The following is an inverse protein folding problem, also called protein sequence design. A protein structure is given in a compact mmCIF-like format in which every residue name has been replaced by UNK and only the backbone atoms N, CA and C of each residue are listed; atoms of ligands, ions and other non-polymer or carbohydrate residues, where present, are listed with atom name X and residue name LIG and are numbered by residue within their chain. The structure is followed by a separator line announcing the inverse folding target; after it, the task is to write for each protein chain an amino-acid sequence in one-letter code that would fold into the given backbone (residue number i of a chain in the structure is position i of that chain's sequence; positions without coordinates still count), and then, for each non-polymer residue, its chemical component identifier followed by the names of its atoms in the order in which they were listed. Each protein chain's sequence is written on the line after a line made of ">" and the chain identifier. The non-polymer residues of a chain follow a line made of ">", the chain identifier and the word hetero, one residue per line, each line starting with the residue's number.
data_IF_224353866738
#
_entry.id   IF_224353866738
#
_cell.length_a   1.000
_cell.length_b   1.000
_cell.length_c   1.000
_cell.angle_alpha   90.00
_cell.angle_beta   90.00
_cell.angle_gamma   90.00
#
_symmetry.space_group_name_H-M   'P 1'
#
loop_
_entity.id
_entity.type
_entity.pdbx_description
1 polymer ?
#
# COMPACT_ATOMS: atom_id res chain seq x y z
N UNK A 1 -14.12 15.16 -0.42
CA UNK A 1 -13.37 14.24 -1.06
C UNK A 1 -12.02 13.44 -0.46
N UNK A 2 -12.28 12.32 -0.63
CA UNK A 2 -11.26 11.44 0.12
C UNK A 2 -10.14 11.68 -0.90
N UNK A 3 -8.96 12.14 -0.83
CA UNK A 3 -7.76 11.75 -1.31
C UNK A 3 -7.48 10.63 -1.41
N UNK A 4 -7.36 9.40 -1.89
CA UNK A 4 -6.87 8.21 -2.18
C UNK A 4 -5.32 8.74 -2.45
N UNK A 5 -4.72 8.59 -1.07
CA UNK A 5 -2.71 8.57 -1.37
C UNK A 5 -2.56 7.49 -1.20
N UNK A 6 -2.92 6.74 -2.23
CA UNK A 6 -2.16 4.84 -2.25
C UNK A 6 -0.62 5.19 -2.37
N UNK A 7 0.15 4.84 -1.57
CA UNK A 7 1.05 4.91 -1.01
C UNK A 7 1.88 3.35 -1.68
N UNK A 8 0.92 3.16 -3.05
CA UNK A 8 1.25 1.55 -3.39
C UNK A 8 2.16 1.62 -4.29
N UNK A 9 3.09 2.48 -4.30
CA UNK A 9 4.67 2.50 -4.66
C UNK A 9 5.79 1.74 -3.79
N UNK A 10 5.18 1.41 -2.74
CA UNK A 10 6.23 0.63 -1.91
C UNK A 10 5.74 -0.90 -1.64
N UNK A 11 4.68 -1.24 -1.86
CA UNK A 11 3.54 -1.99 -2.07
C UNK A 11 3.94 -2.85 -3.33
N UNK A 12 4.04 -2.01 -4.33
CA UNK A 12 4.49 -2.31 -5.49
C UNK A 12 5.99 -2.69 -5.84
N UNK A 13 6.40 -2.00 -5.25
CA UNK A 13 8.23 -2.15 -5.42
C UNK A 13 8.44 -3.50 -4.66
N UNK A 14 7.51 -3.60 -3.45
CA UNK A 14 7.70 -5.09 -2.55
C UNK A 14 7.09 -6.38 -3.24
N UNK A 15 5.88 -5.97 -4.14
CA UNK A 15 5.13 -7.26 -4.80
C UNK A 15 6.25 -7.76 -6.37
N UNK A 16 6.59 -7.00 -6.89
CA UNK A 16 7.68 -7.12 -8.03
C UNK A 16 9.02 -7.47 -7.42
N UNK A 17 9.73 -6.95 -6.87
CA UNK A 17 10.83 -7.28 -6.56
C UNK A 17 11.46 -8.14 -4.84
N UNK A 18 10.53 -8.67 -4.22
CA UNK A 18 10.83 -9.24 -3.08
C UNK A 18 10.29 -10.77 -2.92
N UNK A 19 9.09 -10.62 -2.43
CA UNK A 19 8.22 -11.72 -2.67
C UNK A 19 6.99 -11.92 -3.47
N UNK A 20 6.83 -13.33 -4.67
CA UNK A 20 5.68 -13.85 -4.89
C UNK A 20 4.94 -14.24 -3.25
N UNK A 21 3.89 -14.12 -2.99
CA UNK A 21 3.22 -14.68 -1.80
C UNK A 21 3.39 -15.96 -1.75
N UNK A 22 4.30 -16.22 -0.84
CA UNK A 22 4.41 -17.71 -0.09
C UNK A 22 3.43 -17.24 1.19
N UNK A 23 2.48 -17.64 0.87
CA UNK A 23 1.57 -17.64 2.51
C UNK A 23 2.09 -18.53 3.73
N UNK A 24 3.17 -19.26 3.56
CA UNK A 24 4.10 -20.02 4.37
C UNK A 24 5.01 -19.23 5.41
N UNK A 25 5.48 -18.48 4.55
CA UNK A 25 6.42 -17.20 4.61
C UNK A 25 5.43 -16.20 5.71
N UNK A 26 4.09 -15.78 5.73
CA UNK A 26 3.50 -15.13 6.82
C UNK A 26 3.05 -15.38 7.39
N UNK A 27 2.83 -16.51 7.49
CA UNK A 27 2.24 -17.63 8.60
C UNK A 27 3.45 -17.61 10.15
N UNK A 28 4.65 -17.59 9.15
CA UNK A 28 5.72 -17.87 10.49
C UNK A 28 6.02 -16.25 11.01
N UNK A 29 5.41 -15.44 10.83
CA UNK A 29 5.15 -14.38 11.66
C UNK A 29 3.87 -13.78 12.64
N UNK A 30 3.27 -15.15 12.78
CA UNK A 30 2.29 -15.23 13.49
C UNK A 30 1.90 -15.88 14.64
N UNK A 31 2.92 -16.88 15.01
CA UNK A 31 2.71 -17.64 16.16
C UNK A 31 3.95 -17.49 17.09
N UNK A 32 3.46 -16.97 18.14
CA UNK A 32 4.18 -17.00 19.76
C UNK A 32 4.98 -15.76 20.43
N UNK A 33 4.93 -15.67 21.75
CA UNK A 33 5.01 -14.41 22.29
C UNK A 33 6.55 -14.41 21.88
N UNK A 34 6.81 -13.33 22.77
CA UNK A 34 8.17 -12.84 23.09
C UNK A 34 8.92 -11.68 22.34
N UNK A 35 9.80 -10.93 23.14
CA UNK A 35 10.40 -9.89 22.07
C UNK A 35 11.88 -9.95 21.60
N UNK A 36 12.24 -9.61 20.25
CA UNK A 36 13.56 -9.25 20.04
C UNK A 36 13.25 -8.50 18.92
N UNK A 37 14.19 -7.05 18.07
CA UNK A 37 14.12 -6.73 16.91
C UNK A 37 15.48 -7.28 16.19
N UNK A 38 14.87 -7.06 15.18
CA UNK A 38 16.30 -7.32 13.81
C UNK A 38 16.05 -7.20 12.73
N UNK A 39 17.53 -6.64 12.13
CA UNK A 39 17.48 -5.78 10.42
C UNK A 39 17.89 -6.80 9.69
N UNK A 40 17.30 -7.20 8.38
CA UNK A 40 17.67 -8.25 7.57
C UNK A 40 18.73 -7.21 6.68
N UNK A 41 19.76 -8.07 6.13
CA UNK A 41 20.89 -7.45 4.95
C UNK A 41 20.58 -8.14 3.86
N UNK A 42 20.09 -7.25 2.72
CA UNK A 42 19.98 -7.93 1.05
C UNK A 42 20.93 -8.34 1.03
N UNK A 43 20.78 -9.90 0.21
CA UNK A 43 22.62 -10.04 -0.74
C UNK A 43 22.90 -8.96 -1.31
N UNK A 44 24.36 -8.93 -1.64
CA UNK A 44 25.09 -7.61 -1.95
C UNK A 44 25.16 -7.62 -3.78
N UNK A 45 24.53 -8.63 -4.33
CA UNK A 45 23.85 -8.53 -6.04
C UNK A 45 22.45 -7.37 -5.99
N UNK A 46 21.60 -7.30 -4.68
CA UNK A 46 20.06 -6.75 -4.92
C UNK A 46 20.55 -5.58 -4.02
N UNK A 47 21.19 -4.76 -3.85
CA UNK A 47 22.07 -3.54 -3.47
C UNK A 47 21.22 -2.58 -4.53
N UNK A 48 20.31 -1.89 -5.06
CA UNK A 48 20.11 -1.09 -5.79
C UNK A 48 19.16 0.02 -4.66
N UNK A 49 18.67 -0.76 -3.53
CA UNK A 49 18.40 0.24 -2.49
C UNK A 49 19.45 0.14 -1.48
N UNK A 50 20.40 1.29 -1.32
CA UNK A 50 21.42 1.08 -0.91
C UNK A 50 21.45 1.12 1.01
N UNK A 51 20.32 1.29 1.67
CA UNK A 51 19.90 1.13 3.01
C UNK A 51 19.29 0.23 3.66
N UNK A 52 19.72 -0.55 4.68
CA UNK A 52 19.39 -1.61 5.50
C UNK A 52 17.76 -1.09 5.95
N UNK A 53 16.44 -2.41 5.55
CA UNK A 53 15.22 -1.91 6.12
C UNK A 53 15.53 -2.89 7.06
N UNK A 54 14.90 -2.26 8.36
CA UNK A 54 14.69 -2.68 9.62
C UNK A 54 13.35 -2.99 9.58
N UNK A 55 12.66 -3.86 9.92
CA UNK A 55 11.15 -4.23 10.27
C UNK A 55 11.01 -4.66 11.81
N UNK A 56 10.28 -4.30 12.14
CA UNK A 56 9.70 -4.87 13.84
C UNK A 56 9.56 -6.12 13.76
N UNK A 57 10.24 -6.36 14.84
CA UNK A 57 10.25 -8.44 15.43
C UNK A 57 10.25 -9.18 14.20
N UNK A 58 11.46 -9.90 14.24
CA UNK A 58 11.48 -11.79 13.62
C UNK A 58 12.80 -12.32 14.50
N UNK A 59 12.35 -13.81 15.04
CA UNK A 59 12.82 -14.22 15.63
C UNK A 59 13.75 -15.93 14.97
N UNK A 60 14.24 -16.20 15.39
CA UNK A 60 14.81 -17.51 15.11
C UNK A 60 16.28 -18.04 13.90
N UNK A 61 16.99 -17.77 14.77
CA UNK A 61 18.55 -18.00 13.50
C UNK A 61 19.90 -18.54 14.15
N UNK A 62 19.62 -19.63 14.10
CA UNK A 62 20.71 -20.15 15.09
C UNK A 62 21.20 -21.33 14.82
N UNK A 63 21.92 -21.91 13.62
CA UNK A 63 22.78 -22.99 12.79
C UNK A 63 21.55 -24.34 12.61
N UNK A 64 22.22 -24.58 10.87
CA UNK A 64 22.32 -26.05 10.26
C UNK A 64 21.67 -25.76 8.58
N UNK A 65 23.05 -26.07 7.74
CA UNK A 65 22.86 -26.72 6.41
C UNK A 65 21.70 -26.90 5.83
N UNK A 66 22.41 -27.43 4.34
CA UNK A 66 21.34 -27.30 3.00
C UNK A 66 21.13 -28.54 2.72
N UNK A 67 19.57 -28.69 1.97
CA UNK A 67 19.49 -29.86 0.86
C UNK A 67 18.49 -29.29 -0.01
N UNK A 68 18.56 -29.24 -1.31
CA UNK A 68 18.20 -29.51 -2.63
C UNK A 68 16.45 -29.76 -2.24
N UNK A 69 15.53 -29.28 -3.81
CA UNK A 69 14.69 -29.68 -4.75
C UNK A 69 14.24 -29.49 -5.29
N UNK A 70 14.11 -28.64 -6.60
CA UNK A 70 13.73 -29.29 -8.10
C UNK A 70 12.25 -29.67 -7.91
N UNK A 71 11.80 -28.82 -9.23
CA UNK A 71 11.22 -29.24 -10.40
C UNK A 71 9.83 -27.83 -10.63
N UNK A 72 10.18 -27.42 -11.68
CA UNK A 72 9.37 -28.17 -13.51
C UNK A 72 8.09 -27.50 -13.36
N UNK A 73 7.66 -26.43 -14.80
CA UNK A 73 7.94 -26.43 -15.55
C UNK A 73 6.43 -25.11 -16.50
N UNK A 74 7.06 -24.62 -17.35
CA UNK A 74 6.27 -24.31 -18.62
C UNK A 74 4.83 -23.58 -18.60
N UNK A 75 5.49 -21.96 -19.41
CA UNK A 75 4.20 -21.52 -19.83
C UNK A 75 3.21 -22.39 -20.43
N UNK A 76 1.79 -21.63 -20.91
CA UNK A 76 0.97 -21.57 -22.18
C UNK A 76 0.41 -20.68 -21.87
N UNK A 77 0.50 -19.65 -22.91
CA UNK A 77 -1.02 -18.27 -22.66
C UNK A 77 -1.28 -18.86 -24.25
N UNK A 78 -2.67 -18.86 -24.12
CA UNK A 78 -3.45 -18.65 -26.10
C UNK A 78 -4.88 -17.86 -24.99
N UNK A 79 -4.48 -16.47 -25.98
CA UNK A 79 -5.26 -15.79 -25.96
C UNK A 79 -6.74 -16.26 -27.24
N UNK A 80 -7.46 -16.19 -27.42
CA UNK A 80 -8.90 -16.45 -28.46
C UNK A 80 -9.87 -15.56 -27.78
N UNK A 81 -10.49 -14.27 -28.29
CA UNK A 81 -11.47 -13.36 -28.56
C UNK A 81 -12.58 -14.40 -29.75
N UNK A 82 -12.89 -15.30 -28.80
CA UNK A 82 -14.55 -16.09 -29.96
C UNK A 82 -14.99 -16.48 -29.03
N UNK A 83 -16.06 -16.19 -28.28
CA UNK A 83 -16.86 -17.00 -27.89
C UNK A 83 -18.37 -15.87 -27.08
N UNK A 84 -18.57 -14.54 -27.28
CA UNK A 84 -19.67 -13.79 -26.85
C UNK A 84 -20.43 -14.03 -27.67
N UNK A 85 -20.97 -15.48 -28.33
CA UNK A 85 -22.03 -15.20 -29.77
C UNK A 85 -23.00 -16.44 -28.41
N UNK A 86 -22.33 -17.71 -27.83
CA UNK A 86 -22.83 -18.36 -27.23
C UNK A 86 -23.45 -18.35 -25.46
N UNK A 87 -22.38 -17.35 -25.32
CA UNK A 87 -23.00 -17.15 -23.67
C UNK A 87 -24.38 -16.13 -23.38
N UNK A 88 -24.75 -15.39 -24.19
CA UNK A 88 -26.10 -14.90 -24.05
C UNK A 88 -27.46 -15.77 -24.06
N UNK A 89 -27.45 -16.61 -24.50
CA UNK A 89 -29.07 -17.50 -24.43
C UNK A 89 -28.89 -18.44 -23.46
N UNK A 90 -28.54 -18.96 -22.49
CA UNK A 90 -28.37 -20.25 -21.40
C UNK A 90 -28.18 -20.02 -19.71
N UNK A 91 -29.27 -19.93 -19.23
CA UNK A 91 -28.95 -19.28 -17.87
C UNK A 91 -29.06 -18.11 -17.09
N UNK A 92 -30.08 -17.35 -17.67
CA UNK A 92 -30.90 -16.18 -16.71
C UNK A 92 -31.23 -16.81 -15.20
N UNK A 93 -30.28 -17.46 -14.76
CA UNK A 93 -30.76 -17.64 -13.27
C UNK A 93 -29.38 -16.46 -12.40
N UNK A 94 -30.14 -15.33 -12.65
CA UNK A 94 -29.33 -14.50 -11.53
C UNK A 94 -30.12 -15.24 -10.11
N UNK A 95 -29.34 -16.21 -9.65
CA UNK A 95 -28.91 -15.93 -8.38
C UNK A 95 -28.56 -14.48 -7.60
N UNK A 96 -29.78 -14.16 -6.91
CA UNK A 96 -28.74 -13.28 -6.56
C UNK A 96 -28.65 -13.93 -5.33
N UNK A 97 -27.12 -14.22 -5.60
CA UNK A 97 -26.45 -14.86 -4.19
C UNK A 97 -26.74 -13.47 -3.05
N UNK A 98 -27.37 -14.16 -1.98
CA UNK A 98 -27.91 -13.38 -0.62
C UNK A 98 -26.32 -13.05 -0.77
N UNK A 99 -26.58 -11.51 -0.84
CA UNK A 99 -24.69 -10.85 0.39
C UNK A 99 -24.93 -11.42 1.49
N UNK A 100 -24.18 -12.72 1.88
CA UNK A 100 -23.57 -13.27 3.04
C UNK A 100 -23.21 -12.14 3.44
N UNK A 101 -23.24 -11.40 4.14
CA UNK A 101 -22.34 -10.41 5.02
C UNK A 101 -21.16 -11.02 5.46
N UNK A 102 -20.25 -10.58 5.55
CA UNK A 102 -18.83 -11.25 5.80
C UNK A 102 -18.65 -10.49 7.50
N UNK A 103 -18.40 -11.80 8.37
CA UNK A 103 -17.67 -11.27 10.08
C UNK A 103 -16.85 -10.81 9.93
N UNK A 104 -16.54 -9.91 10.97
CA UNK A 104 -14.87 -9.91 10.93
C UNK A 104 -14.49 -10.92 12.46
N UNK A 105 -13.61 -11.54 12.27
CA UNK A 105 -12.71 -12.39 12.58
C UNK A 105 -11.59 -11.65 13.81
N UNK A 106 -10.80 -11.16 13.16
CA UNK A 106 -9.69 -10.84 13.80
C UNK A 106 -9.33 -9.27 13.13
N UNK A 107 -8.40 -8.79 13.67
CA UNK A 107 -7.45 -7.39 13.40
C UNK A 107 -6.22 -6.79 13.84
N UNK A 108 -4.92 -6.99 13.01
CA UNK A 108 -3.61 -7.01 13.47
C UNK A 108 -3.32 -5.88 13.24
N UNK A 109 -1.74 -5.39 13.60
CA UNK A 109 -1.48 -3.92 13.47
C UNK A 109 0.55 -4.60 13.24
N UNK A 110 0.70 -3.90 12.05
CA UNK A 110 2.67 -4.00 12.13
C UNK A 110 3.33 -2.94 11.56
N UNK A 111 3.52 -2.06 12.78
CA UNK A 111 4.12 -0.83 12.46
C UNK A 111 5.31 -1.07 12.09
N UNK A 112 5.85 -0.74 11.07
CA UNK A 112 6.65 -0.23 9.90
C UNK A 112 7.48 0.73 10.33
N UNK A 113 9.00 0.95 10.07
CA UNK A 113 9.91 2.03 10.46
C UNK A 113 10.70 1.96 9.17
N UNK A 114 11.07 2.72 8.19
CA UNK A 114 12.12 2.29 7.48
C UNK A 114 13.08 3.70 7.10
N UNK A 115 14.64 3.28 7.54
CA UNK A 115 14.90 4.72 7.48
C UNK A 115 15.79 5.23 6.25
N UNK A 116 15.84 6.42 5.86
CA UNK A 116 15.94 6.91 4.86
C UNK A 116 17.69 7.29 5.17
N UNK A 117 18.39 7.03 4.18
CA UNK A 117 19.78 7.59 3.86
C UNK A 117 19.77 9.09 3.84
N UNK A 118 18.77 9.50 3.11
CA UNK A 118 19.20 11.29 3.05
C UNK A 118 17.38 11.10 2.98
N UNK A 119 17.21 12.46 4.00
CA UNK A 119 15.65 13.24 4.25
C UNK A 119 15.47 13.24 3.49
N UNK A 120 14.03 13.22 2.74
CA UNK A 120 12.84 14.21 1.87
C UNK A 120 12.59 15.41 2.36
N UNK A 121 12.97 16.44 1.65
CA UNK A 121 12.55 17.72 2.43
C UNK A 121 11.32 18.55 1.78
N UNK A 122 10.31 18.59 2.03
CA UNK A 122 9.39 19.74 1.61
C UNK A 122 9.53 21.17 2.22
N UNK A 123 8.56 22.02 1.80
CA UNK A 123 8.10 23.46 2.54
C UNK A 123 8.34 23.09 3.70
N UNK A 124 6.90 22.60 4.27
CA UNK A 124 6.19 22.19 5.54
C UNK A 124 6.29 21.27 6.47
N UNK A 125 7.38 20.18 5.73
CA UNK A 125 7.75 19.10 6.47
C UNK A 125 9.24 18.45 5.93
N UNK A 126 9.40 17.64 6.96
CA UNK A 126 11.07 17.01 6.54
C UNK A 126 10.17 15.28 7.08
N UNK A 127 10.62 14.75 5.67
CA UNK A 127 10.45 13.08 6.00
C UNK A 127 11.57 12.61 6.31
N UNK A 128 12.11 12.20 7.42
CA UNK A 128 13.92 11.85 7.88
C UNK A 128 13.29 10.21 8.03
N UNK A 129 12.50 9.26 7.64
CA UNK A 129 12.17 8.06 7.87
C UNK A 129 10.65 7.59 7.01
N UNK A 130 10.58 6.53 6.20
CA UNK A 130 8.99 5.98 5.70
C UNK A 130 8.60 5.43 6.88
N UNK A 131 7.56 5.39 7.48
CA UNK A 131 6.45 4.85 8.33
C UNK A 131 5.14 4.56 7.95
N UNK A 132 4.81 3.88 8.16
CA UNK A 132 3.39 2.91 7.98
C UNK A 132 3.04 2.14 8.48
N UNK A 133 1.99 1.75 9.15
CA UNK A 133 1.13 0.71 9.66
C UNK A 133 0.42 -0.20 9.07
N UNK A 134 0.83 -1.40 8.73
CA UNK A 134 0.14 -2.49 7.56
C UNK A 134 -0.82 -2.85 8.91
N UNK A 135 -2.10 -3.04 8.25
CA UNK A 135 -3.49 -3.65 9.17
C UNK A 135 -3.79 -4.62 8.19
N UNK A 136 -3.68 -6.04 9.01
CA UNK A 136 -4.06 -7.39 8.88
C UNK A 136 -5.70 -7.70 9.25
N UNK A 137 -7.04 -8.15 8.46
CA UNK A 137 -8.31 -7.85 8.62
C UNK A 137 -8.29 -9.37 8.23
N UNK A 138 -8.76 -10.63 9.26
CA UNK A 138 -9.78 -11.71 8.73
C UNK A 138 -11.20 -11.57 8.73
N UNK A 139 -11.83 -11.63 7.49
CA UNK A 139 -13.36 -11.81 7.35
C UNK A 139 -13.32 -13.05 6.72
N UNK A 140 -14.11 -14.08 7.75
CA UNK A 140 -14.78 -15.37 7.22
C UNK A 140 -13.65 -16.13 7.32
N UNK A 141 -12.65 -16.32 7.74
CA UNK A 141 -11.51 -17.06 7.66
C UNK A 141 -10.41 -16.71 6.23
N UNK A 142 -10.78 -15.30 5.70
CA UNK A 142 -9.93 -14.83 5.01
C UNK A 142 -9.64 -13.37 5.00
N UNK A 143 -8.07 -13.54 5.18
CA UNK A 143 -7.43 -11.97 5.05
C UNK A 143 -6.98 -11.54 4.05
N UNK A 144 -7.57 -9.97 4.41
CA UNK A 144 -7.21 -9.16 3.94
C UNK A 144 -6.43 -7.90 4.21
N UNK A 145 -5.32 -7.01 3.49
CA UNK A 145 -4.19 -5.84 3.86
C UNK A 145 -4.18 -4.92 3.72
N UNK A 146 -4.22 -3.97 4.74
CA UNK A 146 -4.42 -2.95 4.54
C UNK A 146 -2.83 -1.93 4.66
N UNK A 147 -3.09 -0.48 4.46
CA UNK A 147 -1.94 0.16 4.99
C UNK A 147 -2.20 1.53 5.44
N UNK A 148 -2.26 1.79 6.64
CA UNK A 148 -2.54 2.76 7.33
C UNK A 148 -0.89 3.82 7.22
N UNK A 149 -1.04 5.17 6.44
CA UNK A 149 0.23 6.10 6.20
C UNK A 149 -0.01 6.69 7.57
N UNK A 150 0.90 6.46 8.19
CA UNK A 150 1.68 6.74 9.33
C UNK A 150 2.85 7.61 9.50
N UNK A 151 2.74 9.38 9.15
CA UNK A 151 3.97 10.42 9.22
C UNK A 151 4.54 10.60 10.04
N UNK A 152 4.29 10.02 11.66
CA UNK A 152 4.62 9.92 12.33
C UNK A 152 4.24 9.02 13.74
N UNK A 153 4.98 8.24 14.63
CA UNK A 153 4.77 7.30 15.33
C UNK A 153 4.19 6.23 15.06
N UNK A 154 4.33 5.55 14.46
CA UNK A 154 3.48 4.14 13.74
C UNK A 154 3.04 3.40 14.52
N UNK A 155 3.51 2.94 16.02
CA UNK A 155 2.95 2.07 16.93
C UNK A 155 1.86 2.89 18.10
N UNK A 156 1.57 4.39 17.78
CA UNK A 156 0.74 4.69 17.86
C UNK A 156 -0.45 4.01 16.99
N UNK A 157 -0.39 4.42 16.28
CA UNK A 157 -1.24 4.21 15.10
C UNK A 157 -1.56 2.59 14.89
N UNK A 158 -0.12 1.61 15.50
CA UNK A 158 -0.97 0.26 15.40
C UNK A 158 -1.83 -0.30 17.08
N UNK A 159 -1.09 0.52 18.15
CA UNK A 159 -1.90 0.25 19.08
C UNK A 159 -3.70 0.91 19.13
N UNK A 160 -3.80 2.21 18.59
CA UNK A 160 -5.27 2.44 18.07
C UNK A 160 -5.92 1.72 17.20
N UNK A 161 -5.40 1.07 16.36
CA UNK A 161 -6.17 -0.34 15.28
C UNK A 161 -6.38 -1.66 16.58
N UNK A 162 -5.48 -1.81 17.02
CA UNK A 162 -5.56 -3.15 18.15
C UNK A 162 -6.53 -2.58 19.46
N UNK A 163 -6.34 -1.48 19.67
CA UNK A 163 -7.11 -1.66 21.62
C UNK A 163 -8.12 -0.38 21.30
N UNK A 164 -8.14 -0.02 19.92
CA UNK A 164 -9.72 0.65 19.91
C UNK A 164 -10.48 0.66 18.83
N UNK A 165 -9.61 0.77 17.90
CA UNK A 165 -11.16 0.30 16.11
C UNK A 165 -11.62 -1.04 16.20
N UNK A 166 -10.13 -1.98 15.95
CA UNK A 166 -10.53 -3.35 16.20
C UNK A 166 -11.62 -3.56 16.80
N UNK A 167 -11.97 -3.35 17.83
CA UNK A 167 -12.61 -3.77 19.53
C UNK A 167 -14.83 -3.32 18.70
N UNK A 168 -14.09 -2.53 17.83
CA UNK A 168 -15.28 -1.94 17.42
C UNK A 168 -16.03 -2.87 16.56
N UNK A 169 -15.49 -3.47 15.72
CA UNK A 169 -15.83 -4.60 14.10
C UNK A 169 -15.80 -6.04 14.65
N UNK A 170 -14.85 -6.89 15.36
CA UNK A 170 -14.89 -7.82 15.19
C UNK A 170 -15.62 -8.90 16.23
N UNK A 171 -16.05 -9.91 15.63
CA UNK A 171 -17.16 -10.51 16.24
C UNK A 171 -18.66 -10.17 15.46
N UNK A 172 -18.47 -9.43 15.08
CA UNK A 172 -19.72 -8.45 14.43
C UNK A 172 -19.75 -8.67 12.69
N UNK A 173 -20.79 -8.99 12.28
CA UNK A 173 -21.30 -9.36 10.64
C UNK A 173 -21.61 -8.45 10.15
N UNK A 174 -21.28 -7.85 8.70
CA UNK A 174 -21.28 -6.75 7.69
C UNK A 174 -21.64 -7.10 6.60
N UNK A 175 -22.24 -6.13 6.29
CA UNK A 175 -23.24 -6.76 4.38
C UNK A 175 -21.71 -6.33 3.69
N UNK A 176 -21.00 -5.25 3.92
CA UNK A 176 -19.85 -4.46 2.76
C UNK A 176 -18.93 -3.70 4.30
N UNK A 177 -18.05 -3.51 3.13
CA UNK A 177 -16.94 -3.32 3.75
C UNK A 177 -16.85 -1.65 4.25
N UNK A 178 -17.94 -0.81 3.18
CA UNK A 178 -18.35 0.58 3.79
C UNK A 178 -19.19 0.49 4.91
N UNK A 179 -20.05 -0.74 5.29
CA UNK A 179 -21.11 -0.83 6.70
C UNK A 179 -19.25 -0.87 7.23
N UNK A 180 -18.52 -1.99 7.48
CA UNK A 180 -17.49 -1.25 8.71
C UNK A 180 -17.34 0.18 8.83
N UNK A 181 -17.14 0.64 7.63
CA UNK A 181 -16.02 1.73 7.49
C UNK A 181 -17.14 2.84 8.71
N UNK A 182 -18.48 2.30 8.09
CA UNK A 182 -19.94 3.83 8.91
C UNK A 182 -20.25 3.08 10.14
N UNK A 183 -19.57 2.06 10.83
CA UNK A 183 -19.78 1.60 12.22
C UNK A 183 -18.72 2.14 12.76
N UNK A 184 -17.22 2.25 12.51
CA UNK A 184 -15.96 2.70 12.88
C UNK A 184 -15.99 4.24 13.13
N UNK A 185 -16.69 4.88 12.05
CA UNK A 185 -16.63 6.12 11.93
C UNK A 185 -18.13 7.11 13.03
N UNK A 186 -18.92 6.04 13.03
CA UNK A 186 -19.82 6.56 13.76
C UNK A 186 -19.22 6.69 15.21
N UNK A 187 -19.11 5.61 15.78
CA UNK A 187 -18.26 5.90 17.35
C UNK A 187 -17.39 6.85 17.10
N UNK A 188 -16.13 7.00 16.44
CA UNK A 188 -15.08 8.26 16.60
C UNK A 188 -15.47 9.61 16.39
N UNK A 189 -16.98 9.64 15.21
CA UNK A 189 -17.03 11.29 14.96
C UNK A 189 -17.96 11.91 16.26
N UNK A 190 -18.77 11.16 17.19
CA UNK A 190 -19.77 11.25 18.29
C UNK A 190 -18.77 11.89 19.59
N UNK A 191 -17.14 11.35 19.86
CA UNK A 191 -15.77 12.15 20.64
C UNK A 191 -15.02 13.08 19.64
N UNK A 192 -15.48 13.69 18.38
CA UNK A 192 -14.82 14.26 18.14
C UNK A 192 -13.31 13.77 16.88
N UNK A 193 -12.99 12.44 16.70
CA UNK A 193 -12.19 11.59 17.08
C UNK A 193 -12.48 11.83 15.21
N UNK A 194 -12.16 13.22 14.56
CA UNK A 194 -12.55 13.07 12.41
C UNK A 194 -11.21 13.33 11.94
N UNK A 195 -9.85 13.48 12.41
CA UNK A 195 -9.00 13.76 12.28
C UNK A 195 -7.37 12.81 12.55
N UNK A 196 -6.64 13.05 12.17
CA UNK A 196 -5.65 12.47 12.76
C UNK A 196 -5.51 11.16 12.50
N UNK A 197 -4.54 10.53 14.06
CA UNK A 197 -4.41 9.45 13.98
C UNK A 197 -5.61 8.13 13.69
N UNK A 198 -6.96 8.48 14.09
CA UNK A 198 -7.50 7.62 14.46
C UNK A 198 -8.51 7.41 12.85
N UNK A 199 -8.27 8.26 11.64
CA UNK A 199 -8.52 8.21 10.39
C UNK A 199 -7.55 7.65 9.85
N UNK A 200 -6.23 7.90 10.19
CA UNK A 200 -4.85 7.01 9.65
C UNK A 200 -5.37 5.41 9.79
N UNK A 201 -5.56 5.25 10.75
CA UNK A 201 -6.31 3.86 11.53
C UNK A 201 -7.48 3.06 10.77
N UNK A 202 -7.81 4.05 10.65
CA UNK A 202 -9.13 3.44 10.29
C UNK A 202 -9.26 3.68 8.47
N UNK A 203 -8.22 4.25 7.79
CA UNK A 203 -8.47 4.01 6.38
C UNK A 203 -7.27 2.58 6.40
N UNK A 204 -6.35 2.21 7.34
CA UNK A 204 -6.09 0.71 7.14
C UNK A 204 -6.56 -0.39 7.61
N UNK A 205 -7.65 -0.44 8.18
CA UNK A 205 -8.59 -1.29 8.07
C UNK A 205 -9.87 -1.22 7.04
N UNK A 206 -10.45 -0.07 6.43
CA UNK A 206 -10.83 -0.32 5.54
C UNK A 206 -10.52 -0.35 4.28
N UNK A 207 -9.15 -0.33 3.99
CA UNK A 207 -8.36 -0.92 2.71
C UNK A 207 -8.40 -2.66 3.22
N UNK A 208 -7.98 -3.21 4.00
CA UNK A 208 -7.96 -4.71 4.82
C UNK A 208 -9.11 -5.55 4.44
N UNK A 209 -10.00 -4.74 5.07
CA UNK A 209 -11.39 -5.10 4.85
C UNK A 209 -11.73 -5.17 3.18
N UNK A 210 -11.59 -4.01 2.20
CA UNK A 210 -12.35 -4.05 0.83
C UNK A 210 -10.96 -5.44 0.42
N UNK A 211 -9.87 -5.61 0.81
CA UNK A 211 -9.15 -6.88 0.34
C UNK A 211 -9.68 -8.10 0.72
N UNK A 212 -9.90 -8.22 1.81
CA UNK A 212 -10.59 -9.57 2.02
C UNK A 212 -11.63 -9.48 1.69
N UNK A 213 -13.00 -8.70 1.39
CA UNK A 213 -13.98 -8.86 0.95
C UNK A 213 -14.08 -9.07 -0.80
N UNK A 214 -12.76 -8.46 -2.04
CA UNK A 214 -12.19 -8.83 -2.96
C UNK A 214 -12.01 -10.04 -3.01
N UNK A 215 -11.18 -11.22 -2.29
CA UNK A 215 -10.80 -12.25 -1.98
C UNK A 215 -11.79 -13.38 -1.76
N UNK A 216 -12.85 -12.78 -0.90
CA UNK A 216 -13.86 -13.67 -0.52
C UNK A 216 -15.01 -13.86 -1.80
N UNK A 217 -14.88 -12.48 -2.65
CA UNK A 217 -16.14 -12.76 -3.65
C UNK A 217 -15.35 -13.05 -5.04
N UNK A 218 -13.94 -13.33 -5.01
CA UNK A 218 -12.97 -13.96 -6.07
C UNK A 218 -13.25 -12.49 -7.12
N UNK A 219 -12.82 -11.58 -6.89
CA UNK A 219 -12.93 -10.19 -7.63
C UNK A 219 -12.13 -9.09 -7.24
N UNK A 220 -11.65 -8.77 -8.11
CA UNK A 220 -10.51 -7.56 -7.83
C UNK A 220 -11.73 -6.38 -7.37
N UNK A 221 -11.27 -5.29 -6.10
CA UNK A 221 -11.80 -4.42 -5.61
C UNK A 221 -12.35 -3.14 -6.24
N UNK A 222 -11.42 -3.28 -7.72
CA UNK A 222 -12.43 -2.32 -8.58
C UNK A 222 -13.56 -2.81 -9.01
N UNK A 223 -13.54 -4.10 -8.87
CA UNK A 223 -14.89 -4.29 -9.63
C UNK A 223 -16.35 -4.13 -8.82
N UNK A 224 -15.66 -4.02 -7.16
CA UNK A 224 -16.51 -4.26 -6.09
C UNK A 224 -16.94 -2.21 -5.71
N UNK A 225 -15.73 -1.39 -6.33
CA UNK A 225 -16.23 -0.08 -5.99
C UNK A 225 -17.18 0.81 -7.39
N UNK A 226 -17.35 -0.26 -8.43
CA UNK A 226 -18.50 -0.20 -9.56
C UNK A 226 -17.76 -1.13 -11.00
N UNK A 227 -18.18 0.19 -11.46
CA UNK A 227 -17.34 0.12 -13.39
C UNK A 227 -15.99 0.17 -13.23
N UNK A 228 -15.19 -0.92 -13.75
CA UNK A 228 -13.69 -0.43 -14.08
C UNK A 228 -13.58 0.14 -15.59
N UNK A 229 -13.23 1.24 -15.21
CA UNK A 229 -13.50 2.65 -16.40
C UNK A 229 -12.03 2.61 -17.05
N UNK A 230 -10.81 2.27 -16.68
CA UNK A 230 -9.44 1.92 -17.68
C UNK A 230 -8.81 0.48 -16.96
N UNK A 231 -7.91 0.26 -18.27
CA UNK A 231 -7.30 -1.04 -18.15
C UNK A 231 -5.85 -0.37 -17.14
N UNK A 232 -5.54 0.39 -17.63
CA UNK A 232 -3.99 1.50 -17.56
C UNK A 232 -4.46 3.17 -16.47
N UNK A 233 -3.35 3.21 -16.14
CA UNK A 233 -3.19 4.71 -15.50
C UNK A 233 -1.71 5.60 -15.79
N UNK A 234 -2.31 6.53 -16.67
CA UNK A 234 -1.30 7.34 -16.46
C UNK A 234 -0.49 7.59 -14.72
N UNK A 235 0.98 7.70 -15.20
CA UNK A 235 1.77 7.84 -14.11
C UNK A 235 2.73 8.69 -14.01
N UNK A 236 2.92 9.20 -13.39
CA UNK A 236 4.02 10.95 -13.13
C UNK A 236 5.28 10.23 -11.58
N UNK A 237 6.08 11.28 -11.93
CA UNK A 237 7.16 10.82 -10.73
C UNK A 237 6.67 12.18 -9.86
N UNK A 238 6.27 11.02 -8.97
CA UNK A 238 5.64 11.81 -7.58
C UNK A 238 5.54 12.83 -6.92
N UNK A 239 7.33 12.45 -6.87
CA UNK A 239 7.65 13.86 -6.04
C UNK A 239 9.29 13.98 -6.56
N UNK A 240 9.81 14.65 -7.04
CA UNK A 240 11.29 15.32 -7.65
C UNK A 240 11.79 16.47 -6.02
N UNK A 241 12.37 15.87 -5.54
CA UNK A 241 13.54 16.75 -4.23
C UNK A 241 14.68 17.46 -4.57
N UNK A 242 14.76 18.81 -4.59
CA UNK A 242 16.10 19.49 -4.25
C UNK A 242 17.10 18.81 -3.69
N UNK A 243 16.23 18.64 -2.33
CA UNK A 243 16.94 17.97 -1.27
C UNK A 243 17.75 16.25 -1.52
N UNK A 244 17.34 16.11 -2.29
CA UNK A 244 18.24 14.67 -3.48
C UNK A 244 19.10 14.26 -4.21
N UNK A 245 19.77 15.83 -4.17
CA UNK A 245 20.63 16.58 -5.59
C UNK A 245 19.73 16.85 -6.83
N UNK A 246 20.34 16.67 -7.81
CA UNK A 246 19.73 17.59 -8.72
C UNK A 246 18.57 17.15 -9.68
N UNK A 247 17.54 18.52 -10.13
CA UNK A 247 16.36 17.24 -10.60
C UNK A 247 16.51 17.03 -11.70
N UNK A 248 17.55 17.79 -12.67
CA UNK A 248 17.68 17.08 -13.92
C UNK A 248 17.90 15.42 -13.83
N UNK A 249 18.90 15.05 -12.82
CA UNK A 249 19.26 13.24 -12.74
C UNK A 249 18.36 12.65 -12.48
N UNK A 250 17.20 13.49 -11.60
CA UNK A 250 16.22 12.64 -11.20
C UNK A 250 14.98 12.57 -12.74
N UNK A 251 14.77 13.70 -13.40
CA UNK A 251 14.06 13.81 -14.24
C UNK A 251 14.53 12.67 -15.44
N UNK A 252 15.90 12.26 -15.87
CA UNK A 252 16.25 11.44 -16.90
C UNK A 252 15.60 9.98 -15.66
N UNK A 253 15.40 9.93 -14.71
CA UNK A 253 15.32 8.42 -14.31
C UNK A 253 13.96 8.07 -13.83
N UNK A 254 13.15 9.45 -14.08
CA UNK A 254 11.44 9.60 -14.73
C UNK A 254 11.06 9.50 -15.82
N UNK A 255 12.18 9.94 -17.38
CA UNK A 255 12.08 8.97 -18.78
C UNK A 255 12.10 8.36 -18.53
N UNK A 256 13.26 7.53 -18.19
CA UNK A 256 13.50 5.82 -18.60
C UNK A 256 12.74 5.34 -17.77
N UNK A 257 11.81 5.59 -16.57
CA UNK A 257 10.93 4.75 -16.21
C UNK A 257 9.28 4.42 -17.22
N UNK A 258 9.41 5.58 -18.19
CA UNK A 258 8.09 5.80 -19.13
C UNK A 258 7.24 6.81 -18.65
N UNK A 259 7.53 7.59 -17.45
CA UNK A 259 6.34 8.28 -16.67
C UNK A 259 6.08 9.57 -18.04
N UNK A 260 5.17 10.39 -17.94
CA UNK A 260 4.43 11.33 -18.39
C UNK A 260 4.77 12.57 -17.84
N UNK A 261 5.40 12.44 -16.57
CA UNK A 261 5.23 13.51 -15.79
C UNK A 261 6.01 14.08 -14.92
N UNK A 262 6.05 14.91 -13.81
CA UNK A 262 7.14 14.96 -12.69
C UNK A 262 6.34 16.37 -11.29
N UNK A 263 6.23 16.02 -10.54
CA UNK A 263 5.61 16.66 -9.47
C UNK A 263 7.45 17.40 -8.53
N UNK A 264 7.38 18.82 -8.73
CA UNK A 264 8.36 19.33 -8.19
C UNK A 264 7.77 19.78 -6.70
N UNK A 265 8.62 19.61 -5.72
CA UNK A 265 8.63 20.38 -4.33
C UNK A 265 8.91 21.73 -4.38
N UNK A 266 7.93 22.45 -4.16
CA UNK A 266 8.20 23.86 -4.23
C UNK A 266 7.82 24.43 -2.27
N UNK A 267 7.88 25.63 -2.61
CA UNK A 267 7.32 26.41 -1.26
C UNK A 267 8.65 27.16 -0.78
N UNK A 268 10.01 27.31 -1.24
CA UNK A 268 11.43 27.64 -0.62
C UNK A 268 11.51 28.69 -1.39
N UNK A 269 10.69 29.72 -2.00
CA UNK A 269 10.65 30.72 -2.23
C UNK A 269 11.18 31.27 -3.54
N UNK A 270 9.92 32.18 -4.42
CA UNK A 270 9.76 32.33 -5.54
C UNK A 270 11.07 32.03 -6.64
N UNK A 271 12.09 32.85 -6.32
CA UNK A 271 13.21 32.47 -7.11
C UNK A 271 13.75 31.16 -7.18
N UNK A 272 13.86 31.01 -5.99
CA UNK A 272 14.53 28.81 -5.99
C UNK A 272 13.50 28.11 -6.72
N UNK A 273 12.48 28.28 -6.63
CA UNK A 273 10.88 27.70 -7.32
C UNK A 273 10.96 28.08 -8.44
N UNK A 274 11.42 29.06 -8.79
CA UNK A 274 11.32 29.35 -10.42
C UNK A 274 12.40 28.50 -10.70
N UNK A 275 13.67 29.11 -10.45
CA UNK A 275 15.16 27.94 -11.03
C UNK A 275 14.78 26.73 -10.99
N UNK A 276 14.14 25.63 -10.17
CA UNK A 276 13.72 24.36 -9.97
C UNK A 276 13.12 24.24 -11.05
N UNK A 277 11.46 24.88 -11.39
CA UNK A 277 10.45 24.01 -12.31
C UNK A 277 11.23 24.49 -13.99
N UNK A 278 11.98 25.70 -13.69
CA UNK A 278 13.00 25.70 -15.04
C UNK A 278 13.74 24.80 -15.42
N UNK A 279 14.37 24.23 -14.14
CA UNK A 279 15.37 23.15 -14.46
C UNK A 279 14.77 22.43 -15.06
N UNK A 280 13.67 21.86 -14.61
CA UNK A 280 12.61 20.46 -14.78
C UNK A 280 12.03 20.79 -16.25
N UNK A 281 11.65 22.00 -16.84
CA UNK A 281 11.01 22.55 -18.15
C UNK A 281 12.26 22.24 -18.89
N UNK A 282 13.07 22.65 -18.71
CA UNK A 282 14.43 22.51 -19.69
C UNK A 282 14.60 20.93 -19.67
N UNK A 283 14.64 19.93 -18.81
CA UNK A 283 15.12 19.18 -19.23
C UNK A 283 14.09 17.95 -19.82
N UNK A 284 12.79 18.44 -19.38
CA UNK A 284 12.00 17.62 -20.29
C UNK A 284 10.83 18.30 -20.66
N UNK A 285 10.91 19.11 -21.81
CA UNK A 285 9.67 20.04 -22.74
C UNK A 285 8.45 19.67 -22.50
N UNK A 286 7.72 18.27 -22.67
CA UNK A 286 6.93 18.06 -23.30
C UNK A 286 6.22 17.39 -21.38
N UNK A 287 6.97 17.15 -20.66
CA UNK A 287 6.60 16.49 -19.27
C UNK A 287 5.04 17.51 -18.74
N UNK A 288 4.29 16.86 -18.07
CA UNK A 288 3.30 16.96 -17.20
C UNK A 288 3.86 17.29 -15.78
N UNK A 289 3.90 19.07 -15.89
CA UNK A 289 4.74 19.21 -14.69
C UNK A 289 3.85 20.00 -13.69
N UNK A 290 4.21 19.48 -12.25
CA UNK A 290 3.06 19.88 -11.44
C UNK A 290 4.27 20.47 -10.01
N UNK A 291 3.59 21.42 -9.64
CA UNK A 291 4.28 22.26 -8.72
C UNK A 291 3.01 21.93 -7.37
N UNK A 292 3.85 21.42 -6.11
CA UNK A 292 3.44 21.43 -4.87
C UNK A 292 3.86 21.96 -3.68
N UNK A 293 3.32 23.19 -3.38
CA UNK A 293 4.23 23.85 -2.13
C UNK A 293 3.30 23.60 -1.18
N UNK A 294 3.03 22.50 -0.71
CA UNK A 294 2.59 21.60 1.00
C UNK A 294 2.44 22.18 2.02
N UNK A 295 1.19 23.69 1.34
CA UNK A 295 0.53 24.36 2.13
C UNK A 295 1.32 25.62 2.76
#
# INVERSE_FOLDING_TARGET
>A
MCCLYFSTSFMWSLRHRILPWNFDEVSLFTSEPHTSQRTLAIPQFMQTLPTPITMGKVPGLDSVSPQTAHLAGVLEVRCCIVCEVLASLNRLSIRVAEARGMRVDSVESFPIRVRRKEKLVAASFTYPDYQAVLVRVACDGVAGWGEAMTRSGPKITALLVEEYLGPMIVGKKFDSPESVWHAIWRELRVRGHTRGVEVEGLSGIEIAVQDACGRLRGSPVSNLLGRRRASEVPAYAGSLFTSRGPLKSQVEVAKSLGLMGAKVKIGFGAERDFASLSEVRRSWEECELIADANG
#
